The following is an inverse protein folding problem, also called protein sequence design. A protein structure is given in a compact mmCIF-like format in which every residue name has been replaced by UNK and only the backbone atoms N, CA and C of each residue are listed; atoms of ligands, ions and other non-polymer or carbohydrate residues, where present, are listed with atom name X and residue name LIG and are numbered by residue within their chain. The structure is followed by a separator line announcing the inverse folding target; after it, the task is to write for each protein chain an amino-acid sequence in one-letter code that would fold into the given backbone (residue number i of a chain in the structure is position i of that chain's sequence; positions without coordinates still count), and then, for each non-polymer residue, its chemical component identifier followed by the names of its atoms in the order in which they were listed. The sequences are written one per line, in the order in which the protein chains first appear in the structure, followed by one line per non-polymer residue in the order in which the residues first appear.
data_IF_181121064153
#
_entry.id   IF_181121064153
#
_cell.length_a   1.000
_cell.length_b   1.000
_cell.length_c   1.000
_cell.angle_alpha   90.00
_cell.angle_beta   90.00
_cell.angle_gamma   90.00
#
_symmetry.space_group_name_H-M   'P 1'
#
loop_
_entity.id
_entity.type
_entity.pdbx_description
1 polymer ?
#
# COMPACT_ATOMS: atom_id res chain seq x y z
N UNK A 1 7.41 -17.44 -6.65
CA UNK A 1 7.06 -16.38 -6.88
C UNK A 1 6.71 -16.20 -8.72
N UNK A 2 7.22 -16.93 -9.28
CA UNK A 2 7.04 -17.25 -10.44
C UNK A 2 6.03 -17.22 -10.92
N UNK A 3 4.64 -17.71 -10.32
CA UNK A 3 3.61 -17.98 -10.77
C UNK A 3 2.89 -16.38 -10.62
N UNK A 4 3.46 -15.68 -9.98
CA UNK A 4 3.36 -14.52 -9.64
C UNK A 4 3.82 -13.04 -10.33
N UNK A 5 5.47 -13.53 -11.08
CA UNK A 5 5.73 -13.21 -12.29
C UNK A 5 4.90 -13.37 -13.49
N UNK A 6 4.58 -14.09 -13.46
CA UNK A 6 4.14 -14.87 -14.74
C UNK A 6 2.59 -14.48 -14.79
N UNK A 7 1.83 -14.04 -14.13
CA UNK A 7 0.69 -13.43 -13.96
C UNK A 7 0.99 -11.89 -14.41
N UNK A 8 0.54 -12.28 -16.28
CA UNK A 8 1.15 -10.92 -16.31
C UNK A 8 0.17 -9.66 -16.62
N UNK A 9 -1.00 -9.80 -15.71
CA UNK A 9 -2.42 -9.00 -15.80
C UNK A 9 -1.83 -8.29 -14.37
N UNK A 10 -1.54 -7.71 -13.78
CA UNK A 10 -1.94 -7.06 -12.53
C UNK A 10 -2.39 -5.44 -12.55
N UNK A 11 -3.09 -5.22 -11.49
CA UNK A 11 -3.85 -4.20 -11.11
C UNK A 11 -2.73 -3.20 -10.09
N UNK A 12 -3.13 -2.13 -9.99
CA UNK A 12 -2.14 -1.16 -8.93
C UNK A 12 -2.74 -0.06 -9.00
N UNK A 13 -2.50 0.45 -7.42
CA UNK A 13 -3.31 2.43 -7.15
C UNK A 13 -2.28 2.25 -6.34
N UNK A 14 -1.74 3.84 -6.80
CA UNK A 14 -0.73 4.81 -5.52
C UNK A 14 -0.89 5.90 -5.08
N UNK A 15 -0.60 6.15 -3.81
CA UNK A 15 -1.24 7.32 -3.31
C UNK A 15 0.32 7.89 -3.62
N UNK A 16 -0.02 8.95 -3.51
CA UNK A 16 1.42 9.99 -3.70
C UNK A 16 1.58 11.15 -2.21
N UNK A 17 2.23 11.81 -2.03
CA UNK A 17 2.12 12.61 -0.74
C UNK A 17 1.62 12.70 0.07
N UNK A 18 1.97 10.91 0.43
CA UNK A 18 1.33 10.56 2.11
C UNK A 18 2.20 11.38 3.20
N UNK A 19 1.38 11.53 3.90
CA UNK A 19 1.88 12.55 5.40
C UNK A 19 2.47 11.42 6.64
N UNK A 20 3.17 10.61 5.95
CA UNK A 20 4.29 9.74 6.47
C UNK A 20 4.95 9.06 6.81
N UNK A 21 6.17 8.87 7.32
CA UNK A 21 7.54 8.58 6.71
C UNK A 21 7.49 7.45 6.25
N UNK A 22 8.19 6.29 4.95
CA UNK A 22 8.27 5.65 4.29
C UNK A 22 8.54 4.41 5.22
N UNK A 23 9.65 4.51 6.02
CA UNK A 23 9.96 3.57 6.99
C UNK A 23 8.46 3.59 7.91
N UNK A 24 7.75 4.23 8.37
CA UNK A 24 6.70 3.62 9.28
C UNK A 24 5.43 3.01 7.77
N UNK A 25 5.39 3.66 7.19
CA UNK A 25 4.62 2.81 6.12
C UNK A 25 5.04 1.36 5.68
N UNK A 26 6.30 1.08 5.77
CA UNK A 26 6.72 0.00 4.76
C UNK A 26 6.50 -0.92 6.54
N UNK A 27 5.91 -0.38 7.59
CA UNK A 27 5.90 -1.90 8.93
C UNK A 27 4.89 -2.37 8.39
N UNK A 28 3.75 -1.43 8.13
CA UNK A 28 2.32 -2.10 7.47
C UNK A 28 2.39 -2.96 5.70
N UNK A 29 3.08 -2.24 5.27
CA UNK A 29 2.91 -2.63 4.07
C UNK A 29 3.71 -4.05 4.03
N UNK A 30 4.48 -4.30 4.82
CA UNK A 30 5.13 -5.90 4.69
C UNK A 30 3.84 -7.29 5.50
N UNK A 31 2.97 -6.58 6.03
CA UNK A 31 1.72 -7.13 6.59
C UNK A 31 1.34 -7.65 6.02
N UNK A 32 0.64 -6.73 4.64
CA UNK A 32 -0.14 -7.50 4.14
C UNK A 32 0.56 -8.02 2.52
N UNK A 33 1.43 -7.73 2.30
CA UNK A 33 2.19 -8.72 0.93
C UNK A 33 2.18 -9.61 0.62
N UNK A 34 1.62 -10.56 -0.21
CA UNK A 34 1.24 -11.58 -0.22
C UNK A 34 0.06 -12.44 0.65
N UNK A 35 -0.77 -11.12 0.73
CA UNK A 35 -1.70 -11.83 1.36
C UNK A 35 -3.28 -11.60 0.59
N UNK A 36 -4.02 -12.65 1.07
CA UNK A 36 -5.19 -12.20 0.23
C UNK A 36 -6.14 -10.91 0.11
N UNK A 37 -7.14 -10.49 -0.82
CA UNK A 37 -7.33 -8.98 -0.07
C UNK A 37 -8.45 -8.91 1.21
N UNK A 38 -9.50 -9.95 1.18
CA UNK A 38 -9.74 -10.09 2.58
C UNK A 38 -8.94 -10.03 4.07
N UNK A 39 -7.98 -11.20 4.02
CA UNK A 39 -6.78 -10.50 5.19
C UNK A 39 -6.31 -9.76 5.40
N UNK A 40 -5.92 -9.00 4.14
CA UNK A 40 -4.82 -7.47 3.68
C UNK A 40 -6.04 -6.67 4.48
N UNK A 41 -7.65 -6.49 4.07
CA UNK A 41 -8.33 -5.97 4.87
C UNK A 41 -8.49 -5.98 6.25
N UNK A 42 -8.36 -7.36 6.68
CA UNK A 42 -8.41 -7.65 8.08
C UNK A 42 -7.42 -6.82 8.70
N UNK A 43 -6.04 -7.27 8.34
CA UNK A 43 -5.06 -6.47 9.37
C UNK A 43 -5.13 -4.90 8.98
N UNK A 44 -5.42 -4.53 8.05
CA UNK A 44 -5.42 -3.09 7.92
C UNK A 44 -6.53 -2.40 8.94
N UNK A 45 -7.36 -3.00 9.04
CA UNK A 45 -8.45 -2.52 10.05
C UNK A 45 -7.80 -3.02 11.77
N UNK A 46 -7.29 -3.82 11.67
CA UNK A 46 -6.71 -3.77 13.15
C UNK A 46 -5.58 -3.45 13.73
N UNK A 47 -4.83 -2.93 12.52
CA UNK A 47 -3.74 -1.89 12.92
C UNK A 47 -3.86 -0.64 13.43
N UNK A 48 -2.87 -0.36 14.42
CA UNK A 48 -3.32 0.92 15.41
C UNK A 48 -2.20 1.99 14.78
N UNK A 49 -1.32 1.67 13.57
CA UNK A 49 -1.21 2.22 12.83
C UNK A 49 -1.70 3.47 12.15
N UNK A 50 -1.74 5.03 12.54
CA UNK A 50 -2.33 5.94 11.37
C UNK A 50 -2.28 5.47 10.00
N UNK A 51 -0.91 5.21 9.38
CA UNK A 51 -0.70 5.08 8.29
C UNK A 51 -1.50 3.67 7.50
N UNK A 52 -1.99 3.20 8.43
CA UNK A 52 -2.64 1.73 7.76
C UNK A 52 -3.73 2.24 7.15
N UNK A 53 -5.07 3.25 7.72
CA UNK A 53 -6.19 3.63 6.54
C UNK A 53 -5.28 4.42 5.81
N UNK A 54 -4.67 5.04 4.98
CA UNK A 54 -4.13 5.51 4.17
C UNK A 54 -3.60 4.25 3.01
N UNK A 55 -3.33 3.10 3.74
CA UNK A 55 -3.09 2.20 2.72
C UNK A 55 -4.41 1.24 2.48
N UNK A 56 -5.37 1.20 3.57
CA UNK A 56 -6.41 0.49 3.41
C UNK A 56 -6.84 1.55 2.05
N UNK A 57 -7.04 2.46 1.89
CA UNK A 57 -7.53 3.36 0.76
C UNK A 57 -6.98 3.04 -0.32
N UNK A 58 -5.62 3.13 -0.25
CA UNK A 58 -4.86 2.66 -1.71
C UNK A 58 -5.46 1.14 -2.04
N UNK A 59 -5.86 0.32 -1.00
CA UNK A 59 -6.04 -1.36 -1.26
C UNK A 59 -7.01 -0.84 -1.98
N UNK A 60 -8.35 -0.61 -0.93
CA UNK A 60 -9.66 -0.21 -1.72
C UNK A 60 -9.70 0.39 -3.42
N UNK A 61 -8.67 1.56 -3.63
CA UNK A 61 -8.53 1.63 -5.12
C UNK A 61 -8.06 1.23 -5.44
N UNK A 62 -7.31 -0.01 -5.68
CA UNK A 62 -6.78 -0.87 -6.11
C UNK A 62 -7.63 -1.94 -6.50
N UNK A 63 -8.61 -2.53 -5.64
CA UNK A 63 -9.82 -3.80 -5.82
C UNK A 63 -10.89 -2.84 -6.75
N UNK A 64 -10.86 -1.55 -6.82
CA UNK A 64 -11.76 -0.83 -7.49
C UNK A 64 -11.57 -1.14 -9.28
N UNK A 65 -10.46 -0.80 -9.12
CA UNK A 65 -9.51 -0.44 -10.30
C UNK A 65 -9.49 -1.96 -11.48
N UNK A 66 -9.66 -2.96 -10.48
CA UNK A 66 -9.28 -4.35 -10.84
C UNK A 66 -10.47 -4.77 -11.52
N UNK A 67 -11.74 -4.16 -10.39
CA UNK A 67 -13.50 -4.80 -10.42
C UNK A 67 -13.84 -3.80 -12.00
N UNK A 68 -13.03 -2.79 -12.25
CA UNK A 68 -14.14 -1.82 -12.95
C UNK A 68 -13.34 -1.95 -14.42
N UNK A 69 -12.41 -2.63 -14.54
CA UNK A 69 -11.67 -2.61 -16.02
C UNK A 69 -12.63 -4.46 -16.52
N UNK A 70 -13.43 -4.29 -17.52
CA UNK A 70 -14.06 -4.76 -17.93
C UNK A 70 -13.56 -6.34 -18.85
N UNK A 71 -11.76 -5.88 -19.40
CA UNK A 71 -11.15 -7.20 -20.01
C UNK A 71 -11.03 -8.08 -18.64
N UNK A 72 -11.05 -7.58 -17.61
CA UNK A 72 -10.51 -8.70 -16.50
C UNK A 72 -11.65 -9.39 -15.90
N UNK A 73 -12.47 -8.79 -15.51
CA UNK A 73 -13.33 -9.16 -15.20
C UNK A 73 -13.05 -10.17 -13.64
N UNK A 74 -12.67 -9.61 -13.35
CA UNK A 74 -11.96 -9.94 -11.76
C UNK A 74 -12.93 -9.81 -10.68
N UNK A 75 -13.32 -10.69 -9.82
CA UNK A 75 -13.55 -10.16 -8.59
C UNK A 75 -12.70 -10.04 -7.31
N UNK A 76 -13.10 -8.58 -6.71
CA UNK A 76 -12.34 -8.85 -5.91
C UNK A 76 -11.79 -9.15 -4.80
N UNK A 77 -12.74 -10.17 -4.59
CA UNK A 77 -12.43 -10.63 -2.79
C UNK A 77 -11.60 -12.26 -3.52
N UNK A 78 -11.41 -12.06 -4.63
CA UNK A 78 -10.08 -13.45 -5.03
C UNK A 78 -8.78 -12.96 -5.37
N UNK A 79 -8.79 -11.66 -5.34
CA UNK A 79 -7.32 -10.93 -5.67
C UNK A 79 -6.26 -11.43 -4.71
N UNK A 80 -5.18 -11.05 -4.60
CA UNK A 80 -4.22 -11.10 -3.75
C UNK A 80 -3.17 -9.68 -3.58
N UNK A 81 -2.46 -9.55 -2.72
CA UNK A 81 -1.40 -8.52 -2.62
C UNK A 81 -0.30 -9.01 -3.37
N UNK A 82 -0.14 -8.96 -4.22
CA UNK A 82 1.19 -9.51 -4.92
C UNK A 82 2.72 -8.74 -4.56
N UNK A 83 2.14 -7.07 -4.56
CA UNK A 83 3.69 -6.65 -3.91
C UNK A 83 2.64 -5.10 -3.39
N UNK A 84 3.36 -4.87 -2.16
CA UNK A 84 2.92 -3.19 -1.71
C UNK A 84 4.02 -2.53 -1.02
N UNK A 85 4.59 -1.75 -1.19
CA UNK A 85 5.91 -0.86 -0.71
C UNK A 85 5.45 0.28 -0.66
N UNK A 86 6.35 1.55 0.02
CA UNK A 86 6.08 2.42 0.46
C UNK A 86 7.68 3.21 -0.44
N UNK A 87 7.58 4.15 -0.84
CA UNK A 87 8.68 5.29 -1.49
C UNK A 87 9.31 6.51 -0.88
N UNK A 88 9.98 6.98 -0.15
CA UNK A 88 10.07 8.24 0.42
C UNK A 88 10.19 9.13 -0.50
N UNK A 89 8.97 10.28 -0.74
CA UNK A 89 8.87 11.25 -1.01
C UNK A 89 9.66 12.22 -0.65
N UNK A 90 9.46 13.51 -0.99
CA UNK A 90 10.33 14.77 -0.74
C UNK A 90 9.45 15.10 0.87
N UNK A 91 10.82 15.60 1.19
CA UNK A 91 10.98 15.83 2.62
C UNK A 91 11.04 17.36 2.66
N UNK A 92 9.53 17.98 3.62
CA UNK A 92 9.22 19.28 3.60
C UNK A 92 10.25 19.94 5.00
N UNK A 93 11.00 20.44 4.50
CA UNK A 93 11.84 21.13 6.11
C UNK A 93 11.04 22.60 6.32
N UNK A 94 10.73 22.50 7.77
CA UNK A 94 10.34 23.54 8.50
C UNK A 94 11.15 23.83 9.73
N UNK A 95 11.04 25.17 10.24
CA UNK A 95 11.99 25.53 10.96
C UNK A 95 10.54 26.23 12.38
N UNK A 96 11.22 25.54 13.29
CA UNK A 96 10.49 25.87 14.88
C UNK A 96 11.30 27.00 15.85
N UNK A 97 10.94 27.90 16.41
CA UNK A 97 11.55 28.35 17.21
C UNK A 97 11.68 27.49 18.46
N UNK A 98 12.84 27.94 19.05
CA UNK A 98 12.58 27.41 20.47
C UNK A 98 13.05 28.39 21.41
N UNK A 99 13.16 28.30 22.42
CA UNK A 99 13.81 29.35 23.81
C UNK A 99 15.28 29.59 23.31
N UNK A 100 15.83 31.14 23.51
CA UNK A 100 16.66 31.73 24.08
C UNK A 100 16.92 31.52 22.23
N UNK A 101 15.86 31.98 21.43
CA UNK A 101 16.07 32.15 19.90
C UNK A 101 16.98 31.20 19.41
N UNK A 102 16.98 30.07 19.91
CA UNK A 102 17.32 29.01 19.06
C UNK A 102 16.25 28.39 18.06
N UNK A 103 16.43 27.96 16.76
CA UNK A 103 15.49 27.63 15.81
C UNK A 103 15.98 25.76 15.77
N UNK A 104 14.74 25.04 15.57
CA UNK A 104 15.32 23.39 15.03
C UNK A 104 14.06 23.34 14.01
N UNK A 105 14.69 22.14 13.49
CA UNK A 105 14.60 21.65 12.26
C UNK A 105 12.77 20.97 12.22
N UNK A 106 12.34 20.97 11.82
CA UNK A 106 11.54 20.07 11.70
C UNK A 106 11.16 19.20 9.79
N UNK A 107 10.96 17.67 10.16
CA UNK A 107 10.77 16.96 9.01
C UNK A 107 9.04 16.75 9.16
N UNK A 108 8.62 17.16 7.56
CA UNK A 108 7.32 16.61 7.11
C UNK A 108 7.73 15.73 6.45
N UNK A 109 7.95 14.63 6.65
CA UNK A 109 8.18 13.35 5.46
C UNK A 109 7.02 13.14 5.34
N UNK A 110 7.13 12.74 3.45
CA UNK A 110 6.14 12.08 2.75
C UNK A 110 6.55 10.59 2.76
N UNK A 111 5.36 9.84 1.47
CA UNK A 111 5.34 9.04 1.17
C UNK A 111 4.40 8.48 0.14
N UNK A 112 5.39 7.60 -0.92
CA UNK A 112 4.13 7.32 -1.87
C UNK A 112 3.82 5.88 -1.46
N UNK A 113 2.86 5.42 -1.90
CA UNK A 113 2.23 4.42 -1.40
C UNK A 113 1.81 3.38 -2.44
N UNK A 114 2.42 2.10 -2.92
CA UNK A 114 2.05 1.55 -4.30
C UNK A 114 1.25 -0.26 -3.86
N UNK A 115 0.23 -0.33 -4.21
CA UNK A 115 -0.04 -1.86 -4.32
C UNK A 115 -0.55 -1.98 -5.40
N UNK A 116 -0.37 -3.14 -5.41
CA UNK A 116 -0.27 -4.41 -6.70
C UNK A 116 -1.01 -5.45 -6.40
N UNK A 117 -2.06 -5.47 -7.24
CA UNK A 117 -2.72 -6.87 -7.20
C UNK A 117 -2.72 -7.61 -8.56
N UNK A 118 -3.13 -8.91 -8.24
CA UNK A 118 -3.29 -10.05 -9.17
C UNK A 118 -3.89 -10.62 -8.88
N UNK A 119 -4.85 -11.86 -9.64
CA UNK A 119 -5.48 -12.38 -9.55
C UNK A 119 -4.91 -14.11 -8.75
N UNK A 120 -5.84 -14.45 -7.74
CA UNK A 120 -4.87 -15.71 -7.38
C UNK A 120 -4.50 -17.00 -8.14
N UNK A 121 -3.07 -17.53 -8.19
CA UNK A 121 -3.21 -18.33 -9.03
C UNK A 121 -3.36 -19.96 -7.98
N UNK A 122 -4.01 -19.96 -6.78
CA UNK A 122 -3.90 -21.20 -6.10
C UNK A 122 -4.69 -21.76 -6.74
N UNK A 123 -6.17 -21.84 -7.10
CA UNK A 123 -7.02 -22.61 -7.40
C UNK A 123 -6.18 -23.48 -8.78
N UNK A 124 -5.86 -22.98 -9.68
CA UNK A 124 -5.03 -23.84 -10.82
C UNK A 124 -4.07 -24.82 -9.97
N UNK A 125 -3.84 -24.33 -9.12
CA UNK A 125 -2.16 -25.66 -8.50
C UNK A 125 -3.08 -26.81 -8.03
N UNK A 126 -4.46 -26.42 -7.45
CA UNK A 126 -4.85 -27.31 -6.67
C UNK A 126 -5.87 -28.31 -8.13
N UNK A 127 -5.61 -28.03 -9.05
CA UNK A 127 -6.36 -28.88 -10.19
C UNK A 127 -5.55 -30.02 -10.63
#
# INVERSE_FOLDING_TARGET
MAAVEAAEQTVRAQAKWVHSSARKARLVTDLIRGRSVPEARTILAFSQRAVARDIEKVLRSAVANAESRPDLHWNGDELVVVTAYADEGPTLKRWQARARGRASKIFKRTCHITVVLAQAETERTGS
#
